data_IF_542840533238
#
_entry.id   IF_542840533238
#
_cell.length_a   1.000
_cell.length_b   1.000
_cell.length_c   1.000
_cell.angle_alpha   90.00
_cell.angle_beta   90.00
_cell.angle_gamma   90.00
#
_symmetry.space_group_name_H-M   'P 1'
#
loop_
_entity.id
_entity.type
_entity.pdbx_description
1 polymer ?
#
# COMPACT_ATOMS: atom_id res chain seq x y z
N UNK A 1 -5.29 4.49 2.70
CA UNK A 1 -3.80 4.94 1.54
C UNK A 1 -4.01 5.76 1.45
N UNK A 2 -2.87 6.98 0.73
CA UNK A 2 -3.22 8.27 0.69
C UNK A 2 -3.34 8.56 -1.47
N UNK A 3 -4.22 8.96 -1.88
CA UNK A 3 -3.72 9.31 -3.24
C UNK A 3 -4.24 10.78 -3.47
N UNK A 4 -4.10 11.17 -4.30
CA UNK A 4 -4.53 12.38 -5.24
C UNK A 4 -5.20 12.50 -6.50
N UNK A 5 -6.45 13.20 -5.82
CA UNK A 5 -7.37 13.77 -7.20
C UNK A 5 -6.56 13.99 -8.74
N UNK A 6 -7.49 13.28 -9.76
CA UNK A 6 -6.59 13.77 -11.10
C UNK A 6 -7.51 14.27 -12.05
N UNK A 7 -8.92 13.90 -11.58
CA UNK A 7 -9.86 14.60 -11.76
C UNK A 7 -10.40 16.14 -11.59
N UNK A 8 -11.06 17.08 -13.06
CA UNK A 8 -11.21 18.32 -12.22
C UNK A 8 -12.03 18.52 -11.49
N UNK A 9 -13.05 17.77 -11.11
CA UNK A 9 -14.00 18.31 -9.73
C UNK A 9 -14.69 16.52 -10.02
N UNK A 10 -14.42 16.62 -8.34
CA UNK A 10 -14.90 15.10 -8.44
C UNK A 10 -16.10 15.36 -6.91
N UNK A 11 -17.50 14.45 -7.31
CA UNK A 11 -18.29 14.51 -5.91
C UNK A 11 -18.29 13.79 -4.78
N UNK A 12 -18.14 13.97 -3.51
CA UNK A 12 -18.24 13.24 -2.37
C UNK A 12 -19.41 13.03 -1.96
N UNK A 13 -19.77 11.60 -1.65
CA UNK A 13 -21.27 11.54 -1.36
C UNK A 13 -21.27 11.07 0.50
N UNK A 14 -22.32 11.19 0.92
CA UNK A 14 -22.50 10.58 1.86
C UNK A 14 -22.51 9.33 2.53
N UNK A 15 -23.07 8.67 1.40
CA UNK A 15 -23.28 7.25 1.30
C UNK A 15 -22.77 6.33 -0.24
N UNK A 16 -22.64 5.34 -0.26
CA UNK A 16 -22.33 4.32 -1.27
C UNK A 16 -24.00 4.39 -2.03
N UNK A 17 -24.69 5.64 -2.38
CA UNK A 17 -25.78 5.32 -3.06
C UNK A 17 -26.08 6.46 -3.98
N UNK A 18 -26.30 6.46 -5.53
CA UNK A 18 -26.25 7.55 -6.33
C UNK A 18 -27.38 8.78 -5.89
N UNK A 19 -28.27 8.55 -5.35
CA UNK A 19 -29.66 9.37 -4.66
C UNK A 19 -28.81 9.83 -3.42
N UNK A 20 -27.76 9.56 -2.69
CA UNK A 20 -26.97 10.48 -1.80
C UNK A 20 -27.20 11.66 -1.72
N UNK A 21 -27.02 12.04 -0.50
CA UNK A 21 -26.63 13.98 -0.74
C UNK A 21 -24.67 13.90 -0.89
N UNK A 22 -24.78 14.59 -2.25
CA UNK A 22 -23.33 14.93 -2.20
C UNK A 22 -22.68 16.55 -1.02
N UNK A 23 -21.86 15.58 0.24
CA UNK A 23 -21.47 16.72 1.25
C UNK A 23 -20.08 17.17 0.60
N UNK A 24 -19.46 16.75 -0.30
CA UNK A 24 -18.60 18.01 -0.56
C UNK A 24 -17.79 17.86 -1.99
N UNK A 25 -17.18 18.50 -2.28
CA UNK A 25 -16.55 18.73 -3.71
C UNK A 25 -15.09 18.89 -3.84
N UNK A 26 -14.32 17.63 -4.68
CA UNK A 26 -12.76 17.51 -4.41
C UNK A 26 -12.63 18.33 -5.79
N UNK A 27 -11.02 18.47 -5.73
CA UNK A 27 -10.60 19.46 -6.87
C UNK A 27 -9.52 18.83 -7.48
N UNK A 28 -9.10 18.81 -8.84
CA UNK A 28 -7.18 18.23 -9.23
C UNK A 28 -6.65 18.83 -8.10
N UNK A 29 -5.44 17.45 -7.73
CA UNK A 29 -4.61 17.91 -6.77
C UNK A 29 -5.05 17.79 -5.42
N UNK A 30 -6.10 17.60 -4.73
CA UNK A 30 -6.50 17.54 -3.78
C UNK A 30 -6.20 15.93 -3.07
N UNK A 31 -5.39 15.82 -2.22
CA UNK A 31 -4.62 14.86 -1.54
C UNK A 31 -5.82 13.98 -0.63
N UNK A 32 -6.44 12.66 -1.06
CA UNK A 32 -7.45 12.17 -0.09
C UNK A 32 -6.69 10.67 0.97
N UNK A 33 -7.59 10.50 1.94
CA UNK A 33 -7.27 9.20 2.36
C UNK A 33 -8.21 8.53 1.75
N UNK A 34 -7.90 7.20 1.17
CA UNK A 34 -8.68 6.29 0.36
C UNK A 34 -8.57 5.05 1.41
N UNK A 35 -9.69 3.92 1.18
CA UNK A 35 -9.70 2.66 1.38
C UNK A 35 -10.10 1.81 0.33
N UNK A 36 -10.66 0.45 0.49
CA UNK A 36 -10.22 -0.43 -0.35
C UNK A 36 -12.34 0.01 -1.06
N UNK A 37 -12.31 -0.36 -2.56
CA UNK A 37 -12.99 -0.13 -3.38
C UNK A 37 -14.26 -1.34 -2.98
N UNK A 38 -15.56 -0.46 -2.69
CA UNK A 38 -16.53 -1.70 -2.40
C UNK A 38 -17.52 -1.32 -3.67
N UNK A 39 -18.55 -2.39 -3.60
CA UNK A 39 -19.42 -2.60 -4.83
C UNK A 39 -20.81 -2.37 -4.36
N UNK A 40 -21.68 -1.65 -4.42
CA UNK A 40 -23.31 -1.32 -4.32
C UNK A 40 -23.93 -0.93 -5.41
N UNK A 41 -24.98 -1.86 -5.25
CA UNK A 41 -26.08 -1.65 -6.86
C UNK A 41 -25.25 -1.81 -8.04
N UNK A 42 -24.37 -2.76 -8.17
CA UNK A 42 -23.81 -2.77 -9.44
C UNK A 42 -22.51 -1.71 -9.77
N UNK A 43 -22.57 -0.66 -8.87
CA UNK A 43 -21.16 0.41 -8.84
C UNK A 43 -20.12 0.08 -8.17
N UNK A 44 -19.33 0.68 -8.34
CA UNK A 44 -17.84 0.96 -7.29
C UNK A 44 -17.62 1.81 -6.51
N UNK A 45 -17.93 2.25 -5.60
CA UNK A 45 -17.61 3.08 -4.22
C UNK A 45 -16.36 2.98 -3.86
N UNK A 46 -15.15 4.30 -3.74
CA UNK A 46 -14.22 4.38 -3.35
C UNK A 46 -14.40 5.15 -2.18
N UNK A 47 -14.73 4.53 -0.54
CA UNK A 47 -14.75 5.40 1.00
C UNK A 47 -13.31 5.89 1.19
N UNK A 48 -13.53 7.35 0.86
CA UNK A 48 -12.65 8.66 1.75
C UNK A 48 -12.72 9.27 2.77
N UNK A 49 -11.53 9.83 3.49
CA UNK A 49 -11.84 10.46 4.53
C UNK A 49 -11.72 12.06 4.16
N UNK A 50 -12.40 12.67 4.16
CA UNK A 50 -12.34 14.00 4.40
C UNK A 50 -11.76 14.86 4.85
N UNK A 51 -10.60 16.36 4.96
CA UNK A 51 -9.70 17.05 5.98
C UNK A 51 -10.65 17.21 7.03
N UNK A 52 -12.32 17.13 7.29
CA UNK A 52 -12.89 17.41 8.10
C UNK A 52 -12.91 15.96 9.22
N UNK A 53 -12.46 14.90 9.14
CA UNK A 53 -12.17 13.29 9.91
C UNK A 53 -13.48 12.93 9.02
N UNK A 54 -14.79 13.76 8.55
CA UNK A 54 -15.64 12.81 7.97
C UNK A 54 -15.48 11.92 7.01
N UNK A 55 -15.99 10.27 6.92
CA UNK A 55 -16.30 9.58 6.05
C UNK A 55 -17.01 9.83 5.13
N UNK A 56 -16.74 9.81 4.10
CA UNK A 56 -17.73 10.29 2.00
C UNK A 56 -17.25 8.68 1.16
N UNK A 57 -18.21 8.97 0.15
CA UNK A 57 -17.35 7.80 -0.93
C UNK A 57 -17.41 8.68 -2.26
N UNK A 58 -16.83 7.96 -3.04
CA UNK A 58 -16.49 8.94 -4.66
C UNK A 58 -17.02 7.97 -5.29
N UNK A 59 -16.74 8.16 -6.89
CA UNK A 59 -17.30 7.24 -7.65
C UNK A 59 -15.98 6.30 -8.17
N UNK A 60 -15.82 4.93 -8.55
CA UNK A 60 -15.26 3.61 -8.74
C UNK A 60 -14.32 4.49 -9.96
N UNK A 61 -14.86 5.62 -10.51
CA UNK A 61 -14.47 5.67 -12.10
C UNK A 61 -13.43 6.89 -12.00
N UNK A 62 -13.45 7.78 -10.54
CA UNK A 62 -12.83 8.67 -10.06
C UNK A 62 -11.19 8.89 -10.79
N UNK A 63 -10.41 8.99 -11.00
CA UNK A 63 -9.01 8.84 -11.45
C UNK A 63 -8.34 9.67 -10.21
N UNK A 64 -7.55 8.72 -10.07
CA UNK A 64 -6.50 8.85 -8.22
C UNK A 64 -5.24 8.08 -9.01
N UNK A 65 -4.49 9.63 -8.09
CA UNK A 65 -3.17 8.53 -8.31
C UNK A 65 -2.55 8.44 -6.87
N UNK A 66 -2.26 6.81 -6.59
CA UNK A 66 -1.89 6.52 -5.13
C UNK A 66 -0.63 6.99 -5.07
N UNK A 67 -0.55 7.71 -4.00
CA UNK A 67 0.75 8.13 -3.40
C UNK A 67 1.37 6.84 -2.37
N UNK A 68 2.60 6.50 -3.45
CA UNK A 68 3.86 6.06 -2.37
C UNK A 68 4.65 6.46 -1.76
N UNK A 69 5.04 5.63 -0.58
CA UNK A 69 6.50 5.70 -0.52
C UNK A 69 7.23 4.90 -0.88
N UNK A 70 8.78 5.56 -1.36
CA UNK A 70 9.66 4.56 -1.42
C UNK A 70 10.98 5.11 -0.73
N UNK A 71 12.15 4.26 -0.86
CA UNK A 71 13.60 4.76 -0.66
C UNK A 71 14.07 4.89 -2.46
N UNK A 72 15.42 5.57 -2.08
CA UNK A 72 16.57 5.91 -3.34
C UNK A 72 17.25 4.29 -2.86
N UNK A 73 17.74 4.03 -3.68
CA UNK A 73 18.49 2.24 -3.99
C UNK A 73 20.32 3.08 -4.76
N UNK A 74 20.15 3.98 -5.26
CA UNK A 74 21.38 4.44 -6.08
C UNK A 74 22.13 5.42 -4.90
N UNK A 75 23.38 5.75 -5.38
CA UNK A 75 24.36 6.34 -4.15
C UNK A 75 23.94 8.11 -3.78
N UNK A 76 23.51 8.79 -5.25
CA UNK A 76 23.33 9.76 -5.13
C UNK A 76 22.34 10.18 -6.18
N UNK A 77 21.24 10.78 -6.42
CA UNK A 77 20.38 11.30 -7.67
C UNK A 77 20.03 12.84 -7.15
N UNK A 78 20.28 13.46 -8.44
CA UNK A 78 19.83 14.96 -8.48
C UNK A 78 18.48 15.14 -8.57
N UNK A 79 17.48 16.19 -8.10
CA UNK A 79 16.55 16.50 -7.79
C UNK A 79 16.21 17.47 -8.53
N UNK A 80 15.56 17.67 -9.58
CA UNK A 80 15.55 19.22 -10.81
C UNK A 80 14.19 20.05 -10.13
N UNK A 81 14.19 21.07 -10.65
CA UNK A 81 12.93 22.01 -10.40
C UNK A 81 11.84 21.65 -11.02
N UNK A 82 11.90 21.46 -12.31
CA UNK A 82 11.36 20.99 -13.32
C UNK A 82 11.61 19.21 -13.83
N UNK A 83 10.26 19.49 -14.56
CA UNK A 83 10.54 18.12 -15.26
C UNK A 83 11.51 18.15 -17.00
N UNK A 84 12.72 18.33 -16.66
CA UNK A 84 13.63 19.17 -17.87
C UNK A 84 14.83 19.20 -17.69
N UNK A 85 15.75 18.34 -18.37
CA UNK A 85 16.69 17.78 -18.32
C UNK A 85 18.12 18.98 -18.50
N UNK A 86 17.03 20.18 -18.78
CA UNK A 86 18.42 21.43 -18.48
C UNK A 86 17.30 22.34 -17.42
N UNK A 87 16.71 21.88 -16.73
CA UNK A 87 16.35 22.33 -15.33
C UNK A 87 17.71 22.18 -14.08
N UNK A 88 17.58 23.35 -13.29
CA UNK A 88 18.75 23.26 -12.25
C UNK A 88 18.01 22.50 -11.48
N UNK A 89 19.57 22.07 -10.91
CA UNK A 89 19.22 20.97 -9.58
C UNK A 89 19.07 21.80 -8.20
N UNK A 90 17.75 21.55 -7.72
CA UNK A 90 17.03 21.89 -6.28
C UNK A 90 18.10 21.47 -5.22
N UNK A 91 18.25 19.66 -5.27
CA UNK A 91 19.40 19.33 -4.38
C UNK A 91 19.43 18.00 -4.69
N UNK A 92 20.38 17.14 -3.93
CA UNK A 92 20.92 16.16 -4.20
C UNK A 92 19.82 14.84 -3.13
N UNK A 93 19.29 13.86 -3.35
CA UNK A 93 18.79 12.81 -2.48
C UNK A 93 19.96 11.70 -2.47
N UNK A 94 20.48 11.18 -1.15
CA UNK A 94 21.25 9.96 -1.02
C UNK A 94 20.68 8.96 -0.33
N UNK A 95 21.44 7.87 -0.98
CA UNK A 95 20.83 6.22 -0.40
C UNK A 95 20.44 6.50 0.40
N UNK A 96 19.21 5.89 0.23
CA UNK A 96 18.52 5.42 1.32
C UNK A 96 17.01 6.62 1.94
N UNK A 97 17.66 7.72 0.99
CA UNK A 97 16.48 8.91 1.81
C UNK A 97 14.97 8.52 0.78
N UNK A 98 14.25 8.85 1.98
CA UNK A 98 12.76 8.18 1.87
C UNK A 98 12.31 9.19 1.04
N UNK A 99 11.36 8.88 0.46
CA UNK A 99 10.53 10.16 -0.27
C UNK A 99 9.04 9.57 -0.49
N UNK A 100 7.96 10.42 -0.62
CA UNK A 100 6.77 10.54 -1.52
C UNK A 100 6.72 10.25 -2.89
N UNK A 101 5.89 9.81 -3.75
CA UNK A 101 6.36 9.54 -5.16
C UNK A 101 4.77 10.79 -5.45
N UNK A 102 4.69 11.73 -5.96
CA UNK A 102 3.33 12.23 -6.39
C UNK A 102 2.60 12.23 -7.37
N UNK A 103 3.44 12.05 -8.64
CA UNK A 103 3.07 11.94 -10.00
C UNK A 103 4.21 11.33 -10.82
N UNK A 104 4.17 10.59 -11.72
CA UNK A 104 4.66 10.50 -12.56
C UNK A 104 4.03 10.87 -13.70
N UNK A 105 5.42 11.55 -14.32
CA UNK A 105 4.93 12.48 -15.99
C UNK A 105 5.45 11.65 -16.87
N UNK A 106 4.97 11.04 -18.27
CA UNK A 106 5.62 10.67 -19.30
C UNK A 106 5.63 11.37 -20.12
N UNK A 107 7.15 12.10 -20.53
CA UNK A 107 7.78 12.94 -21.49
C UNK A 107 8.11 12.09 -22.70
N UNK A 108 7.71 12.42 -23.91
CA UNK A 108 8.19 11.79 -24.79
C UNK A 108 9.63 11.04 -25.42
N UNK A 109 10.49 12.62 -24.45
CA UNK A 109 12.10 11.54 -24.64
C UNK A 109 12.27 11.26 -22.94
N UNK A 110 11.71 11.37 -22.22
CA UNK A 110 12.12 10.47 -20.89
C UNK A 110 11.26 10.94 -20.36
N UNK A 111 10.74 10.02 -19.07
CA UNK A 111 9.97 9.89 -18.20
C UNK A 111 10.22 10.80 -16.79
N UNK A 112 9.79 11.62 -16.11
CA UNK A 112 9.60 12.25 -14.78
C UNK A 112 8.88 11.68 -13.77
N UNK A 113 9.19 12.07 -12.39
CA UNK A 113 9.12 11.26 -11.20
C UNK A 113 8.79 12.67 -10.33
N UNK A 114 7.44 13.44 -9.96
CA UNK A 114 7.06 14.31 -9.32
C UNK A 114 7.58 13.65 -7.88
N UNK A 115 8.24 13.43 -6.93
CA UNK A 115 8.92 13.54 -5.71
C UNK A 115 8.79 14.21 -4.27
N UNK A 116 8.38 14.14 -3.24
CA UNK A 116 8.19 14.82 -2.06
C UNK A 116 8.96 14.69 -0.66
N UNK A 117 10.11 14.70 -0.51
CA UNK A 117 10.98 14.62 0.65
C UNK A 117 9.67 14.33 2.25
N UNK A 118 11.13 13.66 3.48
CA UNK A 118 10.09 13.62 4.55
C UNK A 118 10.29 15.39 4.74
N UNK A 119 11.24 16.34 4.60
CA UNK A 119 11.57 17.39 4.79
C UNK A 119 9.98 18.48 4.24
N UNK A 120 9.41 17.55 3.26
CA UNK A 120 8.45 18.49 2.48
C UNK A 120 8.59 19.17 0.92
N UNK A 121 10.36 19.23 0.90
CA UNK A 121 10.56 19.73 0.00
C UNK A 121 10.49 19.07 -1.63
N UNK A 122 9.59 19.82 -2.06
CA UNK A 122 8.97 18.87 -3.67
C UNK A 122 10.46 19.31 -4.78
N UNK A 123 10.25 18.17 -5.87
CA UNK A 123 11.02 18.29 -6.71
C UNK A 123 11.12 17.20 -8.01
N UNK A 124 11.82 17.09 -9.38
CA UNK A 124 11.58 16.27 -10.13
C UNK A 124 12.74 15.32 -10.20
N UNK A 125 12.28 13.80 -10.33
CA UNK A 125 13.91 13.03 -10.95
C UNK A 125 13.37 11.55 -12.38
N UNK A 126 14.29 11.89 -12.31
CA UNK A 126 14.28 10.68 -13.60
C UNK A 126 13.33 9.54 -13.19
N UNK A 127 12.73 9.24 -14.34
CA UNK A 127 11.40 7.89 -14.25
C UNK A 127 12.38 6.34 -14.20
N UNK A 128 13.95 6.41 -14.52
CA UNK A 128 14.84 5.18 -14.71
C UNK A 128 15.56 5.38 -12.83
N UNK A 129 15.58 6.07 -12.65
CA UNK A 129 16.07 6.48 -10.70
C UNK A 129 15.27 4.95 -10.33
N UNK A 130 16.42 4.52 -9.51
CA UNK A 130 16.59 3.10 -9.15
C UNK A 130 15.53 3.16 -7.23
N UNK A 131 14.15 2.91 -7.25
CA UNK A 131 13.98 3.04 -6.11
C UNK A 131 13.06 1.52 -5.49
N UNK A 132 13.01 1.75 -4.45
CA UNK A 132 12.58 0.58 -3.17
C UNK A 132 11.34 1.08 -2.97
N UNK A 133 9.82 0.47 -3.56
CA UNK A 133 9.17 1.30 -2.86
C UNK A 133 8.55 0.34 -1.23
N UNK A 134 8.10 0.73 -0.28
CA UNK A 134 7.54 0.53 0.80
C UNK A 134 6.24 0.15 0.41
N UNK A 135 6.03 -1.25 0.55
CA UNK A 135 4.84 -1.78 0.76
C UNK A 135 3.68 -0.89 1.84
N UNK A 136 3.12 -0.71 1.69
CA UNK A 136 1.86 -0.55 2.97
C UNK A 136 1.51 -1.89 3.34
N UNK A 137 1.94 -1.97 4.86
CA UNK A 137 1.53 -3.56 5.15
C UNK A 137 -0.39 -2.93 5.48
N UNK A 138 -0.96 -3.96 4.92
CA UNK A 138 -2.43 -3.95 4.50
C UNK A 138 -3.15 -5.03 6.08
N UNK A 139 -3.94 -5.01 6.37
CA UNK A 139 -4.72 -5.48 7.24
C UNK A 139 -5.11 -7.19 6.34
N UNK A 140 -5.46 -7.35 5.49
CA UNK A 140 -5.64 -7.88 4.29
C UNK A 140 -4.72 -9.07 4.03
N UNK A 141 -3.56 -8.68 4.33
CA UNK A 141 -2.08 -9.78 4.36
C UNK A 141 -1.66 -9.99 5.49
N UNK A 142 -2.16 -9.51 7.12
CA UNK A 142 -2.25 -9.92 7.76
C UNK A 142 -3.01 -11.10 8.71
N UNK A 143 -4.25 -10.56 7.83
CA UNK A 143 -5.53 -12.04 7.81
C UNK A 143 -4.76 -13.38 7.27
N UNK A 144 -4.22 -12.53 5.77
CA UNK A 144 -3.79 -13.88 5.13
C UNK A 144 -2.87 -14.64 6.27
N UNK A 145 -2.07 -14.26 6.63
CA UNK A 145 -0.32 -14.44 7.40
C UNK A 145 -1.42 -15.43 8.96
N UNK A 146 -1.92 -14.85 9.23
CA UNK A 146 -3.02 -15.34 10.47
C UNK A 146 -3.26 -16.64 9.88
N UNK A 147 -4.39 -16.58 8.84
CA UNK A 147 -4.98 -18.21 8.41
C UNK A 147 -4.16 -19.02 7.95
N UNK A 148 -3.04 -19.00 7.50
CA UNK A 148 -2.04 -19.69 6.81
C UNK A 148 -1.52 -20.68 8.27
N UNK A 149 -1.30 -19.53 8.92
CA UNK A 149 -0.42 -20.04 10.41
C UNK A 149 -0.97 -20.91 11.14
N UNK A 150 -2.62 -20.88 11.80
CA UNK A 150 -3.51 -21.50 12.13
C UNK A 150 -3.48 -22.68 11.44
N UNK A 151 -3.86 -22.72 10.03
CA UNK A 151 -3.62 -23.82 9.08
C UNK A 151 -2.54 -24.94 9.38
N UNK A 152 -1.38 -24.24 9.64
CA UNK A 152 -0.19 -25.35 9.34
C UNK A 152 0.09 -25.44 10.90
N UNK A 153 -0.39 -24.82 12.19
CA UNK A 153 -1.01 -25.44 13.60
C UNK A 153 -1.69 -26.40 13.39
N UNK A 154 -2.65 -26.57 13.02
CA UNK A 154 -3.53 -27.31 12.73
C UNK A 154 -3.51 -29.14 12.01
N UNK A 155 -2.52 -28.61 11.20
CA UNK A 155 -1.62 -29.93 10.73
C UNK A 155 -1.19 -30.10 11.38
N UNK A 156 0.25 -29.38 11.77
CA UNK A 156 0.87 -30.02 13.02
C UNK A 156 0.21 -30.79 14.20
N UNK A 157 -0.61 -30.19 14.75
CA UNK A 157 -1.08 -30.86 15.86
C UNK A 157 -1.80 -32.16 15.57
N UNK A 158 -2.30 -32.32 14.61
CA UNK A 158 -3.05 -33.56 13.53
C UNK A 158 -1.85 -34.82 13.05
N UNK A 159 -0.87 -34.24 13.03
CA UNK A 159 0.79 -34.83 12.82
C UNK A 159 0.95 -35.54 14.18
N UNK A 160 0.90 -34.83 15.25
CA UNK A 160 1.61 -34.76 16.72
C UNK A 160 0.87 -36.20 17.18
N UNK A 161 -0.48 -35.81 17.15
CA UNK A 161 -1.29 -36.83 18.03
C UNK A 161 -1.95 -37.78 16.96
N UNK A 162 -2.02 -37.52 16.11
CA UNK A 162 -2.24 -38.98 14.78
C UNK A 162 -1.03 -39.94 15.31
N UNK A 163 -1.36 -41.12 16.18
CA UNK A 163 -0.50 -42.26 16.03
C UNK A 163 -0.27 -42.37 14.44
N UNK A 164 -0.01 -42.05 13.63
CA UNK A 164 0.24 -42.96 12.32
C UNK A 164 1.84 -43.63 12.93
N UNK A 165 1.20 -44.33 13.02
CA UNK A 165 2.38 -45.55 13.43
C UNK A 165 3.39 -45.73 11.69
N UNK A 166 4.37 -45.29 10.98
CA UNK A 166 4.70 -45.45 10.21
C UNK A 166 5.74 -46.34 10.59
N UNK A 167 5.63 -47.41 10.01
CA UNK A 167 6.95 -48.80 10.78
C UNK A 167 8.33 -48.39 10.26
N UNK A 168 8.56 -47.24 10.29
CA UNK A 168 10.11 -46.76 9.79
C UNK A 168 10.40 -45.21 10.43
N UNK A 169 11.36 -45.71 11.44
CA UNK A 169 12.25 -44.54 12.38
C UNK A 169 11.81 -43.12 11.87
N UNK A 170 11.48 -42.42 12.99
CA UNK A 170 12.28 -41.20 13.61
C UNK A 170 12.04 -39.97 12.92
N UNK A 171 11.41 -39.91 11.70
CA UNK A 171 11.52 -38.70 10.97
C UNK A 171 10.38 -37.86 11.01
N UNK A 172 8.51 -38.09 11.17
CA UNK A 172 7.76 -37.56 11.29
C UNK A 172 6.91 -36.80 12.22
N UNK A 173 7.83 -37.35 13.20
CA UNK A 173 7.59 -36.01 14.87
C UNK A 173 8.33 -34.73 14.76
N UNK A 174 9.27 -34.75 13.89
CA UNK A 174 10.19 -33.64 13.77
C UNK A 174 9.56 -32.47 12.78
N UNK A 175 8.36 -33.63 11.78
CA UNK A 175 8.16 -32.40 10.93
C UNK A 175 6.45 -31.93 11.78
N UNK A 176 5.92 -32.56 12.43
CA UNK A 176 5.08 -31.99 13.25
C UNK A 176 5.14 -30.47 14.30
N UNK A 177 6.38 -31.00 14.69
CA UNK A 177 7.09 -29.85 15.40
C UNK A 177 7.58 -28.66 15.26
N UNK A 178 8.01 -29.22 13.43
CA UNK A 178 8.37 -27.96 12.22
C UNK A 178 7.43 -27.41 12.26
N UNK A 179 5.81 -28.00 11.60
CA UNK A 179 4.65 -27.50 11.17
C UNK A 179 4.61 -26.64 11.97
N UNK A 180 4.20 -26.96 13.37
CA UNK A 180 3.55 -26.00 14.76
C UNK A 180 4.49 -24.80 14.62
N UNK A 181 5.90 -24.88 15.22
CA UNK A 181 6.79 -23.65 15.33
C UNK A 181 6.44 -22.89 14.38
N UNK A 182 6.67 -23.50 12.74
CA UNK A 182 5.97 -22.34 11.30
C UNK A 182 4.59 -21.56 11.96
N UNK A 183 4.14 -22.89 12.09
CA UNK A 183 2.34 -22.06 11.78
C UNK A 183 2.70 -21.09 12.98
N UNK A 184 3.13 -21.27 14.18
CA UNK A 184 2.96 -19.98 15.18
C UNK A 184 3.64 -18.85 15.17
N UNK A 185 4.90 -18.87 14.35
CA UNK A 185 5.47 -17.56 13.85
C UNK A 185 4.62 -17.10 12.84
N UNK A 186 4.36 -17.67 12.23
CA UNK A 186 3.19 -17.23 10.99
C UNK A 186 2.34 -16.03 11.87
N UNK A 187 1.26 -17.22 12.51
CA UNK A 187 0.86 -16.50 13.42
C UNK A 187 0.60 -15.11 14.10
N UNK A 188 1.99 -15.12 14.88
CA UNK A 188 2.49 -14.13 15.57
C UNK A 188 2.85 -13.24 14.63
N UNK A 189 3.53 -12.84 13.45
CA UNK A 189 3.58 -11.88 12.42
C UNK A 189 2.46 -11.68 11.97
N UNK A 190 1.57 -12.33 12.01
CA UNK A 190 0.07 -12.10 11.04
C UNK A 190 -0.76 -11.04 11.90
N UNK A 191 -0.72 -11.87 13.18
CA UNK A 191 -1.17 -10.71 14.56
C UNK A 191 -0.21 -9.54 14.44
N UNK A 192 0.16 -9.37 14.59
CA UNK A 192 1.36 -7.93 14.92
C UNK A 192 1.42 -7.05 13.49
N UNK A 193 0.85 -7.77 12.40
CA UNK A 193 0.56 -7.14 10.71
C UNK A 193 -0.68 -6.55 11.45
N UNK A 194 -1.47 -7.27 11.83
CA UNK A 194 -3.22 -7.29 11.84
C UNK A 194 -3.21 -6.15 12.45
N UNK A 195 -2.78 -5.85 13.78
CA UNK A 195 -2.77 -5.01 14.89
C UNK A 195 -1.76 -3.54 14.35
N UNK A 196 -0.82 -4.01 14.17
CA UNK A 196 -0.25 -2.56 13.53
C UNK A 196 -0.04 -2.04 11.97
N UNK A 197 -1.21 -2.46 10.93
CA UNK A 197 -1.66 -1.90 10.16
C UNK A 197 -3.06 -0.80 10.73
N UNK A 198 -2.73 0.11 9.75
CA UNK A 198 -4.33 1.41 9.72
C UNK A 198 -5.19 0.68 8.85
N UNK A 199 -5.38 -0.24 7.97
CA UNK A 199 -6.39 -0.71 6.83
C UNK A 199 -6.34 -1.19 6.64
#
# INVERSE_FOLDING_TARGET
MKARILDPQVKAYSSMDEKALSIAYLKEGDEINFGSPKKKAGKLWVPIVLSSGQQAYISGDTRLFVIREAALMQAKVDVFTEPSAESTIKYQLSRNAKFSIQRVIKGGSQDWVRIKDTNGNEGYVFGDTRIRLFQQKTKAMGKKNILTGVMWLLIGVVISFSKITVTSGGSFTVLGYGALLFGAVMLIYGLVQFFTSTT
#
